data_IF_098138768728
#
_entry.id   IF_098138768728
#
_cell.length_a   1.000
_cell.length_b   1.000
_cell.length_c   1.000
_cell.angle_alpha   90.00
_cell.angle_beta   90.00
_cell.angle_gamma   90.00
#
_symmetry.space_group_name_H-M   'P 1'
#
loop_
_entity.id
_entity.type
_entity.pdbx_description
1 polymer ?
#
# COMPACT_ATOMS: atom_id res chain seq x y z
N UNK A 1 0.45 -31.25 -10.99
CA UNK A 1 0.52 -30.66 -11.51
C UNK A 1 2.50 -29.80 -11.72
N UNK A 2 3.06 -30.43 -12.70
CA UNK A 2 4.04 -29.52 -12.87
C UNK A 2 4.33 -28.29 -12.49
N UNK A 3 5.67 -27.90 -10.94
CA UNK A 3 5.79 -26.74 -11.01
C UNK A 3 5.61 -25.83 -12.23
N UNK A 4 6.31 -25.81 -13.50
CA UNK A 4 7.16 -25.61 -14.46
C UNK A 4 5.67 -25.02 -15.06
N UNK A 5 4.35 -25.31 -14.97
CA UNK A 5 3.27 -24.79 -15.03
C UNK A 5 2.61 -23.50 -14.20
N UNK A 6 3.11 -23.46 -13.14
CA UNK A 6 2.25 -22.63 -12.23
C UNK A 6 3.50 -21.30 -12.25
N UNK A 7 4.34 -21.17 -12.97
CA UNK A 7 5.23 -20.07 -12.79
C UNK A 7 4.98 -19.51 -13.91
N UNK A 8 4.72 -19.77 -15.40
CA UNK A 8 3.88 -19.21 -16.35
C UNK A 8 3.07 -18.47 -16.44
N UNK A 9 2.27 -18.91 -16.28
CA UNK A 9 0.66 -18.20 -15.66
C UNK A 9 0.71 -17.02 -14.64
N UNK A 10 1.41 -16.80 -13.46
CA UNK A 10 1.14 -15.64 -12.39
C UNK A 10 2.57 -14.83 -12.79
N UNK A 11 3.43 -15.27 -13.86
CA UNK A 11 4.97 -13.97 -13.90
C UNK A 11 5.83 -14.34 -12.80
N UNK A 12 5.51 -15.31 -11.70
CA UNK A 12 6.55 -15.41 -10.34
C UNK A 12 7.52 -15.99 -10.82
N UNK A 13 8.56 -15.35 -11.49
CA UNK A 13 10.15 -15.86 -11.47
C UNK A 13 10.93 -16.26 -10.10
N UNK A 14 10.53 -16.89 -9.23
CA UNK A 14 11.36 -17.60 -8.63
C UNK A 14 12.94 -18.03 -8.89
N UNK A 15 13.67 -17.15 -8.67
CA UNK A 15 14.88 -17.17 -9.32
C UNK A 15 15.88 -18.12 -8.47
N UNK A 16 15.36 -19.52 -8.46
CA UNK A 16 16.04 -20.54 -8.01
C UNK A 16 17.73 -20.70 -8.72
N UNK A 17 17.71 -20.65 -10.58
CA UNK A 17 18.61 -20.82 -11.00
C UNK A 17 19.64 -19.61 -11.30
N UNK A 18 19.60 -18.58 -10.58
CA UNK A 18 20.56 -17.78 -10.36
C UNK A 18 21.25 -18.18 -8.97
N UNK A 19 20.86 -18.67 -8.45
CA UNK A 19 21.42 -19.03 -6.82
C UNK A 19 22.08 -20.79 -6.92
N UNK A 20 22.12 -21.26 -8.08
CA UNK A 20 22.97 -23.05 -8.46
C UNK A 20 21.98 -23.77 -7.21
N UNK A 21 21.10 -23.95 -6.73
CA UNK A 21 20.64 -24.57 -5.51
C UNK A 21 19.12 -25.25 -6.08
N UNK A 22 18.79 -26.52 -5.97
CA UNK A 22 17.93 -27.13 -6.44
C UNK A 22 17.06 -27.23 -5.20
N UNK A 23 15.34 -27.37 -5.27
CA UNK A 23 15.19 -27.70 -3.90
C UNK A 23 15.05 -27.31 -2.86
N UNK A 24 15.20 -25.74 -2.52
CA UNK A 24 15.33 -24.48 -1.66
C UNK A 24 13.83 -24.35 -1.63
N UNK A 25 12.67 -23.78 -0.29
CA UNK A 25 11.86 -23.07 0.02
C UNK A 25 12.44 -21.69 -0.33
N UNK A 26 12.89 -21.41 -1.12
CA UNK A 26 12.92 -19.75 -1.34
C UNK A 26 11.67 -18.68 -1.09
N UNK A 27 11.93 -18.49 0.50
CA UNK A 27 10.12 -18.06 0.66
C UNK A 27 9.68 -16.99 0.15
N UNK A 28 8.73 -17.04 -0.58
CA UNK A 28 8.04 -16.55 -1.55
C UNK A 28 7.86 -14.80 -1.60
N UNK A 29 7.65 -14.53 -0.13
CA UNK A 29 7.64 -13.35 0.26
C UNK A 29 8.13 -12.19 -0.05
N UNK A 30 10.07 -12.92 -0.61
CA UNK A 30 11.12 -12.07 -1.34
C UNK A 30 10.43 -11.65 -2.83
N UNK A 31 9.89 -12.60 -3.70
CA UNK A 31 9.54 -12.25 -5.04
C UNK A 31 9.03 -10.79 -5.43
N UNK A 32 8.33 -10.37 -4.70
CA UNK A 32 7.76 -9.04 -4.92
C UNK A 32 8.76 -8.26 -4.79
N UNK A 33 9.53 -8.07 -3.63
CA UNK A 33 10.91 -7.23 -3.44
C UNK A 33 11.83 -7.72 -5.05
N UNK A 34 12.17 -8.53 -5.42
CA UNK A 34 13.22 -8.62 -6.48
C UNK A 34 12.56 -7.84 -7.98
N UNK A 35 11.10 -8.42 -8.37
CA UNK A 35 10.28 -8.35 -9.28
C UNK A 35 9.60 -7.51 -9.58
N UNK A 36 9.43 -6.33 -8.64
CA UNK A 36 9.02 -5.59 -8.32
C UNK A 36 9.03 -4.30 -7.51
N UNK A 37 10.17 -3.89 -7.76
CA UNK A 37 10.99 -3.21 -6.42
C UNK A 37 9.97 -1.84 -6.24
N UNK A 38 9.30 -0.90 -7.87
CA UNK A 38 8.34 0.03 -7.25
C UNK A 38 7.24 -0.09 -6.43
N UNK A 39 6.81 -1.44 -6.64
CA UNK A 39 5.26 -1.84 -5.86
C UNK A 39 5.75 -1.82 -4.35
N UNK A 40 6.64 -2.05 -3.69
CA UNK A 40 7.29 -1.94 -2.27
C UNK A 40 6.69 -0.95 -1.84
N UNK A 41 7.73 0.24 -2.66
CA UNK A 41 7.48 2.10 -2.67
C UNK A 41 6.46 2.33 -2.14
N UNK A 42 5.14 1.41 -2.84
CA UNK A 42 3.73 2.06 -3.17
C UNK A 42 3.14 1.86 -1.79
N UNK A 43 3.71 0.96 -0.59
CA UNK A 43 3.27 0.78 0.51
C UNK A 43 3.10 1.97 1.92
N UNK A 44 4.27 1.52 1.81
CA UNK A 44 4.56 3.37 3.28
C UNK A 44 3.68 4.88 2.21
N UNK A 45 3.49 5.01 1.07
CA UNK A 45 2.70 6.06 0.52
C UNK A 45 1.11 6.04 0.99
N UNK A 46 0.59 4.55 0.49
CA UNK A 46 -0.53 4.26 0.62
C UNK A 46 -1.11 3.97 2.19
N UNK A 47 -0.11 3.86 3.07
CA UNK A 47 -0.55 3.84 4.92
C UNK A 47 -0.53 5.43 4.48
N UNK A 48 0.06 6.48 4.57
CA UNK A 48 0.39 8.18 4.49
C UNK A 48 -0.96 8.46 4.00
N UNK A 49 -1.76 8.11 2.69
CA UNK A 49 -2.94 7.70 2.36
C UNK A 49 -3.92 8.11 2.91
N UNK A 50 -3.75 6.99 3.35
CA UNK A 50 -4.81 5.93 4.26
C UNK A 50 -5.69 6.81 5.60
N UNK A 51 -4.43 6.85 6.42
CA UNK A 51 -4.54 7.87 7.35
C UNK A 51 -5.41 9.12 7.16
N UNK A 52 -4.86 9.73 6.17
CA UNK A 52 -5.11 11.11 5.81
C UNK A 52 -6.76 10.81 5.41
N UNK A 53 -7.55 9.66 4.34
CA UNK A 53 -8.26 9.42 3.95
C UNK A 53 -9.45 9.11 4.99
N UNK A 54 -8.65 8.29 6.15
CA UNK A 54 -9.74 7.92 7.22
C UNK A 54 -10.14 9.61 7.98
N UNK A 55 -9.39 10.50 8.08
CA UNK A 55 -9.39 11.81 8.49
C UNK A 55 -10.59 12.72 7.88
N UNK A 56 -10.47 12.64 6.54
CA UNK A 56 -11.64 13.40 5.12
C UNK A 56 -12.92 11.98 5.66
N UNK A 57 -13.20 11.34 5.49
CA UNK A 57 -14.40 10.37 5.98
C UNK A 57 -15.03 10.69 6.90
N UNK A 58 -14.37 11.08 8.33
CA UNK A 58 -15.07 11.12 9.16
C UNK A 58 -15.61 12.52 9.45
N UNK A 59 -17.48 11.66 10.12
CA UNK A 59 -18.31 12.61 10.10
C UNK A 59 -19.07 13.05 8.94
N UNK A 60 -18.71 11.89 7.69
CA UNK A 60 -19.25 12.53 6.36
C UNK A 60 -20.22 10.79 5.69
N UNK A 61 -20.75 11.39 5.02
CA UNK A 61 -21.58 10.28 4.02
C UNK A 61 -20.44 9.08 3.63
N UNK A 62 -20.09 8.05 3.85
CA UNK A 62 -18.98 7.64 3.42
C UNK A 62 -19.13 7.06 1.94
N UNK A 63 -20.48 6.60 1.28
CA UNK A 63 -20.50 6.46 -0.07
C UNK A 63 -20.39 7.29 -1.22
N UNK A 64 -21.10 8.48 -0.76
CA UNK A 64 -21.05 9.68 -1.54
C UNK A 64 -19.23 10.54 -1.33
N UNK A 65 -18.97 10.15 -0.45
CA UNK A 65 -17.48 10.54 -0.54
C UNK A 65 -16.47 9.73 -1.14
N UNK A 66 -16.56 8.41 -1.12
CA UNK A 66 -15.83 7.72 -1.51
C UNK A 66 -16.23 8.05 -3.31
N UNK A 67 -17.30 8.04 -3.76
CA UNK A 67 -17.86 8.19 -4.65
C UNK A 67 -17.20 9.44 -5.72
N UNK A 68 -17.19 10.44 -4.82
CA UNK A 68 -16.57 11.84 -5.39
C UNK A 68 -14.79 11.56 -5.26
N UNK A 69 -14.02 11.29 -4.83
CA UNK A 69 -12.80 10.78 -4.70
C UNK A 69 -12.38 10.07 -5.35
N UNK A 70 -12.78 8.77 -5.61
CA UNK A 70 -12.23 8.01 -6.80
C UNK A 70 -12.62 8.09 -8.10
N UNK A 71 -13.86 8.82 -8.39
CA UNK A 71 -14.06 9.21 -9.71
C UNK A 71 -13.41 10.41 -10.65
N UNK A 72 -11.94 11.02 -9.64
CA UNK A 72 -11.07 11.36 -10.16
C UNK A 72 -9.84 10.80 -10.66
N UNK A 73 -10.24 10.48 -11.60
CA UNK A 73 -8.68 8.99 -12.13
C UNK A 73 -8.07 9.31 -12.90
N UNK A 74 -7.91 10.98 -13.62
CA UNK A 74 -7.28 10.94 -14.66
C UNK A 74 -6.34 12.37 -14.74
N UNK A 75 -5.78 12.53 -13.17
CA UNK A 75 -5.03 13.87 -12.52
C UNK A 75 -3.42 13.08 -12.07
N UNK A 76 -2.59 14.20 -11.87
CA UNK A 76 -1.44 13.87 -11.05
C UNK A 76 -2.11 13.35 -9.67
N UNK A 77 -1.28 12.67 -8.91
CA UNK A 77 -1.74 12.16 -7.31
C UNK A 77 -1.91 13.52 -6.31
N UNK A 78 -0.51 14.34 -6.89
CA UNK A 78 -1.16 15.54 -5.53
C UNK A 78 -2.18 16.32 -6.01
N UNK A 79 -2.84 16.44 -7.17
CA UNK A 79 -4.14 17.07 -7.43
C UNK A 79 -4.75 16.05 -7.53
N UNK A 80 -4.83 14.88 -7.37
CA UNK A 80 -6.05 13.50 -6.63
C UNK A 80 -5.95 13.80 -5.25
N UNK A 81 -4.91 13.80 -4.13
CA UNK A 81 -4.48 14.81 -3.01
C UNK A 81 -5.53 15.72 -2.48
N UNK A 82 -5.18 16.71 -2.92
CA UNK A 82 -5.97 17.80 -2.80
C UNK A 82 -7.50 18.00 -3.50
N UNK A 83 -7.94 17.21 -4.48
CA UNK A 83 -9.23 17.37 -4.60
C UNK A 83 -9.74 16.04 -3.38
N UNK A 84 -9.27 14.95 -3.40
CA UNK A 84 -9.70 14.38 -2.44
C UNK A 84 -10.12 14.36 -0.99
N UNK A 85 -8.74 15.44 -0.42
CA UNK A 85 -8.55 15.68 1.56
C UNK A 85 -8.75 17.69 1.43
N UNK A 86 -8.56 18.11 0.26
CA UNK A 86 -8.43 19.40 0.24
C UNK A 86 -6.71 20.03 0.41
N UNK A 87 -6.13 18.51 0.69
CA UNK A 87 -4.78 19.07 0.73
C UNK A 87 -3.19 18.67 0.27
N UNK A 88 -2.21 18.53 0.01
CA UNK A 88 -1.45 17.92 -0.37
C UNK A 88 -1.02 16.95 0.50
N UNK A 89 -0.27 15.34 0.04
CA UNK A 89 0.02 14.73 1.06
C UNK A 89 0.76 15.12 2.04
N UNK A 90 0.76 14.27 3.51
CA UNK A 90 1.08 14.99 4.85
C UNK A 90 1.07 13.68 5.78
N UNK A 91 2.28 13.82 6.62
CA UNK A 91 2.01 12.38 7.55
C UNK A 91 1.33 13.09 9.08
N UNK A 92 1.02 14.09 8.77
CA UNK A 92 0.63 14.88 9.94
C UNK A 92 -0.61 13.55 10.56
N UNK A 93 -1.93 13.11 9.97
CA UNK A 93 -2.64 12.35 10.08
C UNK A 93 -1.84 11.16 10.74
N UNK A 94 -1.20 10.40 10.38
CA UNK A 94 -0.36 9.48 11.04
C UNK A 94 0.25 9.94 12.38
N UNK A 95 0.67 10.66 11.97
CA UNK A 95 1.68 10.50 13.59
C UNK A 95 0.80 11.22 14.16
N UNK A 96 -0.25 11.96 14.23
CA UNK A 96 -1.71 12.23 15.37
C UNK A 96 -2.22 10.93 15.71
N UNK A 97 -2.66 9.47 15.15
CA UNK A 97 -3.05 8.62 15.32
C UNK A 97 -1.83 7.86 16.31
N UNK A 98 -0.30 8.07 15.94
CA UNK A 98 0.76 7.09 17.19
C UNK A 98 0.73 8.07 18.10
N UNK A 99 -0.08 9.48 18.13
CA UNK A 99 0.48 9.94 19.64
C UNK A 99 -1.07 9.32 20.39
N UNK A 100 -1.77 9.02 19.88
CA UNK A 100 -3.24 8.72 20.54
C UNK A 100 -3.10 7.16 20.66
N UNK A 101 -2.37 6.56 19.89
CA UNK A 101 -2.10 5.07 20.31
C UNK A 101 -1.16 5.30 21.51
N UNK A 102 0.07 5.58 21.77
CA UNK A 102 1.24 6.27 22.69
C UNK A 102 0.60 6.33 24.30
N UNK A 103 -0.42 7.14 23.92
CA UNK A 103 -1.46 7.63 25.24
C UNK A 103 -1.64 6.36 25.51
N UNK A 104 -2.82 5.71 24.54
CA UNK A 104 -3.81 4.61 25.25
C UNK A 104 -2.75 3.49 25.70
N UNK A 105 -1.56 3.19 25.16
CA UNK A 105 -0.54 2.21 25.80
C UNK A 105 0.05 2.23 27.29
N UNK A 106 0.10 4.21 27.45
CA UNK A 106 1.01 4.19 28.17
C UNK A 106 0.48 4.40 29.56
N UNK A 107 -1.03 4.20 29.52
CA UNK A 107 -2.42 4.58 30.70
C UNK A 107 -1.90 2.72 31.13
N UNK A 108 -1.10 2.00 31.38
CA UNK A 108 -1.08 0.63 31.98
C UNK A 108 0.17 0.66 32.77
#
# INVERSE_FOLDING_TARGET
MPLSGFQKIYGININADIFGVKDQPILAIYSHMIDNPLYLSAYPIGHLIQYQLEKQLEGKEFGKEVMRIFAAGRITPEAWMINATGNTLSNKPLLEAVDKAVIAVSKK
#
